data_IF_311376024114
#
_entry.id   IF_311376024114
#
_cell.length_a   1.000
_cell.length_b   1.000
_cell.length_c   1.000
_cell.angle_alpha   90.00
_cell.angle_beta   90.00
_cell.angle_gamma   90.00
#
_symmetry.space_group_name_H-M   'P 1'
#
loop_
_entity.id
_entity.type
_entity.pdbx_description
1 polymer ?
#
# COMPACT_ATOMS: atom_id res chain seq x y z
N UNK A 1 11.03 -21.41 -24.43
CA UNK A 1 9.41 -21.24 -24.27
C UNK A 1 9.02 -21.38 -22.96
N UNK A 2 10.02 -21.73 -22.04
CA UNK A 2 8.74 -21.53 -20.21
C UNK A 2 9.41 -20.27 -19.62
N UNK A 3 10.51 -19.53 -19.60
CA UNK A 3 10.74 -18.12 -19.58
C UNK A 3 10.05 -16.93 -20.44
N UNK A 4 10.14 -17.16 -21.80
CA UNK A 4 8.96 -16.36 -22.72
C UNK A 4 7.86 -16.20 -22.37
N UNK A 5 7.35 -17.40 -21.92
CA UNK A 5 5.50 -17.28 -21.35
C UNK A 5 5.70 -16.76 -19.72
N UNK A 6 6.51 -16.67 -19.07
CA UNK A 6 6.89 -15.94 -17.50
C UNK A 6 6.93 -14.79 -17.90
N UNK A 7 7.82 -14.26 -18.80
CA UNK A 7 8.27 -12.46 -18.88
C UNK A 7 6.88 -11.93 -19.46
N UNK A 8 6.17 -13.05 -20.66
CA UNK A 8 4.75 -12.23 -21.32
C UNK A 8 3.29 -12.22 -20.17
N UNK A 9 3.63 -13.14 -19.02
CA UNK A 9 2.54 -12.68 -17.91
C UNK A 9 2.88 -11.87 -17.14
N UNK A 10 3.84 -11.56 -16.72
CA UNK A 10 4.36 -10.74 -16.24
C UNK A 10 4.05 -9.32 -16.30
N UNK A 11 4.15 -9.08 -18.00
CA UNK A 11 4.42 -8.16 -18.81
C UNK A 11 2.48 -7.43 -18.56
N UNK A 12 1.97 -8.30 -18.95
CA UNK A 12 0.65 -8.46 -19.10
C UNK A 12 -0.49 -8.25 -17.39
N UNK A 13 0.31 -8.69 -16.49
CA UNK A 13 0.15 -7.89 -14.86
C UNK A 13 0.58 -6.50 -14.73
N UNK A 14 1.40 -6.33 -15.13
CA UNK A 14 1.79 -5.06 -14.78
C UNK A 14 0.77 -4.31 -16.01
N UNK A 15 0.11 -3.90 -16.95
CA UNK A 15 -0.86 -3.63 -17.57
C UNK A 15 -2.34 -3.44 -17.04
N UNK A 16 -2.15 -4.70 -16.59
CA UNK A 16 -3.73 -4.42 -15.52
C UNK A 16 -3.59 -3.65 -14.94
N UNK A 17 -2.39 -4.06 -13.96
CA UNK A 17 -2.35 -2.70 -12.88
C UNK A 17 -2.21 -1.26 -13.02
N UNK A 18 -1.31 -1.17 -14.06
CA UNK A 18 -1.35 0.69 -14.48
C UNK A 18 -2.51 0.90 -14.98
N UNK A 19 -3.55 -0.03 -15.24
CA UNK A 19 -5.05 0.58 -15.70
C UNK A 19 -5.84 0.20 -14.73
N UNK A 20 -5.19 -0.21 -13.66
CA UNK A 20 -6.12 -0.13 -12.56
C UNK A 20 -5.82 1.27 -11.65
N UNK A 21 -4.51 1.35 -11.46
CA UNK A 21 -4.16 2.12 -10.87
C UNK A 21 -4.13 3.80 -11.20
N UNK A 22 -4.45 3.91 -12.81
CA UNK A 22 -5.03 5.13 -13.29
C UNK A 22 -6.22 5.28 -13.51
N UNK A 23 -7.39 4.45 -12.74
CA UNK A 23 -8.84 4.43 -12.92
C UNK A 23 -9.43 5.44 -11.74
N UNK A 24 -9.65 6.34 -12.30
CA UNK A 24 -11.08 7.09 -11.43
C UNK A 24 -11.96 6.22 -10.63
N UNK A 25 -11.91 5.03 -10.53
CA UNK A 25 -12.72 4.44 -9.66
C UNK A 25 -11.89 4.04 -8.25
N UNK A 26 -10.31 3.66 -8.32
CA UNK A 26 -9.63 3.64 -7.73
C UNK A 26 -8.30 5.07 -6.82
N UNK A 27 -9.52 6.13 -6.05
CA UNK A 27 -8.82 7.48 -5.49
C UNK A 27 -8.16 7.30 -5.00
N UNK A 28 -6.73 7.23 -4.54
CA UNK A 28 -6.14 7.13 -3.28
C UNK A 28 -6.61 8.05 -2.13
N UNK A 29 -6.72 9.63 -2.51
CA UNK A 29 -7.56 10.25 -1.33
C UNK A 29 -8.89 9.38 -0.80
N UNK A 30 -9.56 9.27 -1.27
CA UNK A 30 -10.83 9.00 -0.63
C UNK A 30 -10.80 6.94 -0.02
N UNK A 31 -9.51 6.01 -1.18
CA UNK A 31 -9.51 5.02 -0.06
C UNK A 31 -8.11 5.27 0.91
N UNK A 32 -7.61 6.04 1.37
CA UNK A 32 -6.77 6.57 2.41
C UNK A 32 -8.41 6.82 3.65
N UNK A 33 -9.15 8.10 3.15
CA UNK A 33 -9.88 8.26 4.42
C UNK A 33 -10.52 7.28 4.45
N UNK A 34 -11.10 6.19 4.15
CA UNK A 34 -11.78 4.84 3.95
C UNK A 34 -11.34 4.31 5.15
N UNK A 35 -9.96 3.82 4.67
CA UNK A 35 -8.55 2.60 5.54
C UNK A 35 -9.39 3.72 6.84
N UNK A 36 -8.77 5.43 6.97
CA UNK A 36 -8.43 5.83 8.38
C UNK A 36 -9.56 5.47 9.33
N UNK A 37 -11.01 5.61 8.53
CA UNK A 37 -12.01 5.88 9.24
C UNK A 37 -12.49 3.90 9.86
N UNK A 38 -11.87 3.03 9.50
CA UNK A 38 -11.92 1.88 9.71
C UNK A 38 -10.03 1.42 10.69
N UNK A 39 -9.19 2.74 10.73
CA UNK A 39 -7.54 2.20 10.79
C UNK A 39 -7.87 0.80 12.43
N UNK A 40 -8.86 1.26 13.59
CA UNK A 40 -8.30 0.30 14.35
C UNK A 40 -9.32 -0.86 14.39
N UNK A 41 -9.76 -1.74 13.41
CA UNK A 41 -10.27 -2.90 12.80
C UNK A 41 -8.97 -3.99 12.47
N UNK A 42 -7.89 -3.29 12.33
CA UNK A 42 -6.35 -3.78 11.76
C UNK A 42 -5.83 -4.41 12.38
N UNK A 43 -4.81 -5.53 12.66
CA UNK A 43 -3.77 -5.71 13.00
C UNK A 43 -2.69 -5.57 12.61
N UNK A 44 -2.77 -3.92 12.38
CA UNK A 44 -1.23 -3.49 11.85
C UNK A 44 -0.07 -4.40 12.41
N UNK A 45 0.62 -5.04 11.50
CA UNK A 45 2.80 -5.27 11.77
C UNK A 45 3.60 -4.18 11.26
N UNK A 46 4.70 -3.96 11.93
CA UNK A 46 5.80 -3.44 11.20
C UNK A 46 6.25 -3.93 10.54
N UNK A 47 7.50 -3.79 9.54
CA UNK A 47 8.07 -4.19 8.41
C UNK A 47 9.20 -4.99 8.73
N UNK A 48 9.94 -5.45 8.25
CA UNK A 48 11.37 -6.14 9.04
C UNK A 48 12.16 -5.01 8.05
N UNK A 49 13.19 -4.03 9.43
CA UNK A 49 14.24 -3.28 9.40
C UNK A 49 13.37 -1.74 9.65
N UNK A 50 11.60 -1.84 9.41
CA UNK A 50 11.67 -0.42 9.62
C UNK A 50 11.75 0.38 10.68
N UNK A 51 11.96 1.74 11.17
CA UNK A 51 11.66 1.86 11.99
C UNK A 51 10.63 2.08 13.46
N UNK A 52 11.05 1.16 14.43
CA UNK A 52 9.77 0.88 15.38
C UNK A 52 9.60 2.03 16.34
N UNK A 53 10.27 3.24 16.39
CA UNK A 53 9.73 4.64 17.19
C UNK A 53 8.83 4.93 16.02
N UNK A 54 8.90 5.10 14.81
CA UNK A 54 8.08 5.54 14.02
C UNK A 54 7.12 5.28 13.73
N UNK A 55 6.91 4.13 13.90
CA UNK A 55 6.07 3.04 13.46
C UNK A 55 5.30 3.55 14.93
N UNK A 56 5.50 2.95 16.16
CA UNK A 56 4.41 3.10 17.48
C UNK A 56 3.78 4.83 17.57
N UNK A 57 4.80 5.18 16.94
CA UNK A 57 4.32 7.25 16.99
C UNK A 57 3.24 7.19 16.48
N UNK A 58 3.04 6.94 15.19
CA UNK A 58 2.10 7.07 13.79
C UNK A 58 0.93 5.69 14.39
N UNK A 59 1.26 4.69 14.83
CA UNK A 59 0.26 3.78 15.12
C UNK A 59 -0.72 4.45 16.31
N UNK A 60 -0.22 5.12 17.35
CA UNK A 60 -0.55 5.77 18.45
C UNK A 60 -1.50 6.81 18.13
N UNK A 61 -1.52 7.64 16.66
CA UNK A 61 -2.40 8.59 16.01
C UNK A 61 -3.67 7.90 15.59
N UNK A 62 -3.58 6.68 15.50
CA UNK A 62 -4.23 5.35 14.72
C UNK A 62 -5.06 7.08 13.63
N UNK A 63 -6.53 6.43 13.67
CA UNK A 63 -7.60 7.17 12.19
C UNK A 63 -7.38 8.64 12.22
N UNK A 64 -6.61 9.13 13.14
CA UNK A 64 -6.28 10.63 13.52
C UNK A 64 -5.28 11.19 12.16
N UNK A 65 -4.74 10.74 11.82
CA UNK A 65 -3.14 10.47 11.10
C UNK A 65 -4.16 11.54 9.82
N UNK A 66 -3.12 12.57 9.28
CA UNK A 66 -2.74 13.01 7.99
C UNK A 66 -2.84 11.72 7.14
N UNK A 67 -2.81 12.13 6.09
CA UNK A 67 -2.73 11.73 4.56
C UNK A 67 -1.58 11.28 4.84
N UNK A 68 -0.65 12.06 4.51
CA UNK A 68 0.78 11.88 4.23
C UNK A 68 1.18 11.57 5.49
N UNK A 69 1.04 10.93 7.02
CA UNK A 69 1.64 10.93 7.96
C UNK A 69 0.96 9.54 7.68
N UNK A 70 -0.59 9.32 7.10
CA UNK A 70 -0.66 7.74 6.87
C UNK A 70 -0.20 7.44 5.71
N UNK A 71 0.37 7.60 4.69
CA UNK A 71 1.00 7.22 3.76
C UNK A 71 2.83 6.49 3.97
N UNK A 72 3.33 7.71 4.97
CA UNK A 72 4.36 7.11 5.59
C UNK A 72 4.60 6.26 6.61
N UNK A 73 2.96 5.81 7.34
CA UNK A 73 2.53 4.25 8.32
C UNK A 73 2.58 3.56 7.06
N UNK A 74 1.71 3.54 6.30
CA UNK A 74 1.93 2.43 5.12
C UNK A 74 3.12 1.80 4.61
N UNK A 75 4.26 2.81 4.54
CA UNK A 75 5.53 2.07 4.38
C UNK A 75 6.42 1.42 5.05
N UNK A 76 5.52 1.75 5.97
CA UNK A 76 6.71 0.97 7.82
C UNK A 76 5.62 -0.23 8.15
N UNK A 77 4.29 -0.62 7.13
CA UNK A 77 3.88 -1.51 7.63
C UNK A 77 4.27 -2.98 6.91
N UNK A 78 3.62 -4.30 7.74
CA UNK A 78 4.30 -5.41 6.62
C UNK A 78 3.04 -6.09 5.80
N UNK A 79 3.35 -6.08 4.81
CA UNK A 79 2.31 -7.40 3.61
C UNK A 79 2.62 -8.94 4.94
N UNK A 80 2.81 -9.79 5.63
CA UNK A 80 3.08 -10.28 6.57
C UNK A 80 1.74 -10.46 7.54
N UNK A 81 1.19 -9.37 7.68
CA UNK A 81 -0.07 -8.92 8.38
C UNK A 81 -1.32 -8.72 7.71
N UNK A 82 -2.33 -8.30 8.84
CA UNK A 82 -3.19 -7.16 7.99
C UNK A 82 -3.02 -6.39 7.18
N UNK A 83 -3.79 -5.70 5.96
CA UNK A 83 -3.46 -4.79 5.66
C UNK A 83 -4.94 -4.05 4.74
N UNK A 84 -4.92 -3.21 4.33
CA UNK A 84 -6.48 -2.34 3.71
C UNK A 84 -5.64 -2.49 2.07
N UNK A 85 -7.05 -2.20 1.27
CA UNK A 85 -6.51 -2.16 -0.18
C UNK A 85 -5.50 -1.27 -0.64
N UNK A 86 -5.34 0.03 0.16
CA UNK A 86 -4.66 1.42 0.12
C UNK A 86 -2.82 0.54 0.36
N UNK A 87 -2.59 -0.04 1.01
CA UNK A 87 -1.48 -0.76 1.39
C UNK A 87 -0.82 -1.15 -0.37
N UNK A 88 -1.87 -1.70 -0.86
CA UNK A 88 -1.12 -2.16 -2.47
C UNK A 88 -1.46 -1.39 -3.84
N UNK A 89 -2.23 -0.23 -3.34
CA UNK A 89 -2.23 0.92 -4.25
C UNK A 89 -0.85 2.00 -4.26
N UNK A 90 -0.16 1.79 -3.01
CA UNK A 90 0.81 2.80 -2.39
C UNK A 90 2.13 1.72 -3.01
N UNK A 91 1.95 0.46 -2.70
CA UNK A 91 3.27 -0.44 -3.10
C UNK A 91 3.26 -0.64 -4.66
N UNK A 92 1.84 -1.12 -5.66
CA UNK A 92 2.24 -0.41 -7.06
C UNK A 92 2.23 0.48 -7.14
N UNK A 93 1.59 2.06 -6.88
CA UNK A 93 2.22 2.85 -7.41
C UNK A 93 4.11 3.22 -7.41
N UNK A 94 4.29 2.71 -5.99
CA UNK A 94 5.86 2.77 -5.80
C UNK A 94 6.41 2.13 -7.45
N UNK A 95 6.03 0.48 -6.98
CA UNK A 95 6.40 -0.22 -8.36
C UNK A 95 6.37 0.33 -9.77
N UNK A 96 5.41 1.25 -10.05
CA UNK A 96 5.56 1.72 -11.38
C UNK A 96 6.42 2.99 -11.55
N UNK A 97 6.71 3.73 -10.23
CA UNK A 97 7.48 4.61 -10.58
C UNK A 97 8.73 4.22 -10.40
N UNK A 98 8.97 3.22 -9.69
CA UNK A 98 10.68 2.72 -9.80
C UNK A 98 10.93 2.31 -11.10
N UNK A 99 12.02 3.67 -11.83
CA UNK A 99 12.31 3.07 -12.70
C UNK A 99 13.98 2.93 -12.28
#
# INVERSE_FOLDING_TARGET
MRIDRFIEQASEALRVLEGLLSSSLLDLETEVNDCLSVFQDYEWQIADGASRERFEALLSRGGMMSIDEFLEFIELVSDKGQVHCVYWIVKGLSLLNAD
#
